data_IF_428007792848
#
_entry.id   IF_428007792848
#
_cell.length_a   1.000
_cell.length_b   1.000
_cell.length_c   1.000
_cell.angle_alpha   90.00
_cell.angle_beta   90.00
_cell.angle_gamma   90.00
#
_symmetry.space_group_name_H-M   'P 1'
#
loop_
_entity.id
_entity.type
_entity.pdbx_description
1 polymer ?
#
# COMPACT_ATOMS: atom_id res chain seq x y z
N UNK A 1 -25.55 -14.44 31.82
CA UNK A 1 -24.96 -14.70 30.29
C UNK A 1 -25.32 -13.67 29.27
N UNK A 2 -24.80 -12.67 29.19
CA UNK A 2 -25.25 -11.88 27.86
C UNK A 2 -24.13 -11.91 27.00
N UNK A 3 -25.05 -12.87 25.53
CA UNK A 3 -24.91 -13.03 24.79
C UNK A 3 -24.93 -11.99 23.67
N UNK A 4 -23.80 -11.12 23.86
CA UNK A 4 -23.82 -9.72 22.55
C UNK A 4 -24.05 -10.49 21.29
N UNK A 5 -25.17 -10.15 20.49
CA UNK A 5 -25.12 -9.93 19.56
C UNK A 5 -24.00 -9.73 18.15
N UNK A 6 -23.28 -10.53 17.55
CA UNK A 6 -22.33 -10.44 16.97
C UNK A 6 -23.36 -9.78 15.47
N UNK A 7 -22.68 -8.08 15.44
CA UNK A 7 -23.47 -7.94 14.60
C UNK A 7 -22.91 -8.16 13.11
N UNK A 8 -24.53 -8.75 12.39
CA UNK A 8 -24.11 -9.73 10.85
C UNK A 8 -23.28 -8.74 9.79
N UNK A 9 -22.08 -8.90 9.59
CA UNK A 9 -21.84 -7.87 8.59
C UNK A 9 -22.40 -8.28 7.13
N UNK A 10 -23.59 -7.42 6.99
CA UNK A 10 -24.09 -7.35 5.56
C UNK A 10 -23.10 -7.12 4.79
N UNK A 11 -22.69 -7.83 4.00
CA UNK A 11 -21.68 -7.31 2.88
C UNK A 11 -22.22 -7.09 2.10
N UNK A 12 -22.96 -5.74 1.60
CA UNK A 12 -23.70 -5.69 0.75
C UNK A 12 -23.18 -4.80 -0.51
N UNK A 13 -23.40 -5.12 -1.84
CA UNK A 13 -22.99 -4.98 -3.06
C UNK A 13 -21.96 -3.12 -2.85
N UNK A 14 -23.15 -2.44 -2.28
CA UNK A 14 -22.50 -1.03 -2.12
C UNK A 14 -21.07 -0.89 -0.99
N UNK A 15 -21.12 -1.58 0.28
CA UNK A 15 -19.78 -2.32 0.55
C UNK A 15 -18.73 -2.58 0.10
N UNK A 16 -19.18 -3.48 -1.12
CA UNK A 16 -17.86 -4.22 -1.79
C UNK A 16 -16.98 -2.61 -2.74
N UNK A 17 -18.46 -2.18 -3.15
CA UNK A 17 -17.97 -1.18 -4.39
C UNK A 17 -17.24 -0.26 -3.64
N UNK A 18 -17.32 0.29 -2.57
CA UNK A 18 -16.91 1.40 -1.47
C UNK A 18 -15.71 0.56 -1.24
N UNK A 19 -15.39 -0.12 -1.10
CA UNK A 19 -13.94 -0.87 -0.54
C UNK A 19 -12.89 -0.79 -1.69
N UNK A 20 -13.41 -1.40 -3.23
CA UNK A 20 -13.12 -1.88 -4.17
C UNK A 20 -12.59 -0.41 -5.03
N UNK A 21 -13.41 1.10 -4.69
CA UNK A 21 -13.32 2.21 -5.37
C UNK A 21 -12.31 3.16 -4.34
N UNK A 22 -12.11 2.61 -3.06
CA UNK A 22 -11.48 3.26 -2.37
C UNK A 22 -9.83 2.30 -2.39
N UNK A 23 -10.06 1.34 -2.55
CA UNK A 23 -8.21 0.69 -2.80
C UNK A 23 -7.79 1.17 -4.23
N UNK A 24 -8.78 1.12 -5.19
CA UNK A 24 -8.28 1.75 -6.31
C UNK A 24 -7.67 3.06 -6.82
N UNK A 25 -8.39 4.18 -5.58
CA UNK A 25 -8.11 5.37 -5.49
C UNK A 25 -6.55 5.60 -4.85
N UNK A 26 -6.56 4.19 -3.64
CA UNK A 26 -5.65 4.47 -3.10
C UNK A 26 -3.87 3.56 -3.96
N UNK A 27 -4.12 3.31 -4.77
CA UNK A 27 -3.51 2.61 -5.84
C UNK A 27 -3.13 3.64 -6.58
N UNK A 28 -4.18 4.51 -7.21
CA UNK A 28 -3.46 5.76 -7.94
C UNK A 28 -3.12 6.28 -7.32
N UNK A 29 -3.20 6.72 -6.33
CA UNK A 29 -2.34 7.86 -5.30
C UNK A 29 -1.00 7.68 -5.40
N UNK A 30 -0.41 5.82 -5.06
CA UNK A 30 0.45 5.34 -4.88
C UNK A 30 1.28 5.42 -6.26
N UNK A 31 0.53 5.19 -7.30
CA UNK A 31 1.32 5.25 -8.61
C UNK A 31 1.50 6.92 -8.88
N UNK A 32 0.41 7.45 -9.15
CA UNK A 32 0.39 9.26 -9.03
C UNK A 32 1.97 9.81 -8.40
N UNK A 33 1.89 9.42 -6.98
CA UNK A 33 3.01 10.04 -6.19
C UNK A 33 4.27 9.54 -6.55
N UNK A 34 4.14 8.07 -7.08
CA UNK A 34 5.86 7.73 -7.09
C UNK A 34 6.15 7.79 -8.45
N UNK A 35 5.25 7.77 -9.50
CA UNK A 35 4.96 8.03 -10.97
C UNK A 35 5.76 9.50 -11.61
N UNK A 36 5.25 10.47 -10.55
CA UNK A 36 5.48 12.22 -10.63
C UNK A 36 6.03 12.35 -9.81
N UNK A 37 6.91 11.69 -8.85
CA UNK A 37 7.89 12.34 -8.20
C UNK A 37 9.33 12.83 -8.85
N UNK A 38 8.70 13.01 -10.46
CA UNK A 38 9.65 14.16 -10.97
C UNK A 38 10.12 15.15 -10.43
N UNK A 39 11.11 15.46 -9.42
CA UNK A 39 11.37 16.61 -8.39
C UNK A 39 11.83 16.09 -7.16
N UNK A 40 12.14 14.86 -6.52
CA UNK A 40 12.92 14.52 -6.02
C UNK A 40 13.98 13.34 -6.09
N UNK A 41 14.62 14.21 -7.77
CA UNK A 41 16.15 13.84 -7.93
C UNK A 41 16.81 12.89 -7.64
N UNK A 42 16.75 11.47 -8.11
CA UNK A 42 17.98 10.29 -7.74
C UNK A 42 17.83 9.84 -6.31
N UNK A 43 17.96 10.25 -5.26
CA UNK A 43 17.84 9.82 -4.07
C UNK A 43 17.01 8.61 -3.81
N UNK A 44 15.47 8.67 -4.23
CA UNK A 44 15.08 7.53 -4.15
C UNK A 44 14.90 6.38 -5.21
N UNK A 45 15.69 7.14 -6.17
CA UNK A 45 15.51 5.98 -7.30
C UNK A 45 17.37 4.88 -6.96
N UNK A 46 18.54 5.95 -6.33
CA UNK A 46 19.98 5.64 -6.03
C UNK A 46 19.37 4.44 -4.68
N UNK A 47 18.47 4.97 -3.80
CA UNK A 47 18.18 4.08 -2.44
C UNK A 47 17.78 2.88 -2.68
N UNK A 48 16.69 2.91 -3.66
CA UNK A 48 16.66 1.11 -4.25
C UNK A 48 17.35 0.46 -4.99
N UNK A 49 18.13 1.05 -5.48
CA UNK A 49 19.07 0.52 -6.45
C UNK A 49 20.01 -0.07 -5.20
N UNK A 50 21.08 0.45 -4.07
CA UNK A 50 21.81 0.43 -3.07
C UNK A 50 21.34 -0.57 -2.26
N UNK A 51 20.06 -0.68 -1.97
CA UNK A 51 19.26 -1.81 -0.89
C UNK A 51 19.89 -3.72 -1.30
N UNK A 52 20.60 -3.59 -3.05
CA UNK A 52 20.86 -4.91 -3.37
C UNK A 52 22.36 -5.10 -2.69
N UNK A 53 23.60 -3.80 -2.81
CA UNK A 53 24.62 -3.57 -2.01
C UNK A 53 24.64 -3.95 -0.57
N UNK A 54 23.93 -3.80 0.11
CA UNK A 54 23.44 -3.57 1.93
C UNK A 54 23.21 -4.74 2.12
N UNK A 55 22.28 -5.17 1.30
CA UNK A 55 21.97 -6.41 1.92
C UNK A 55 23.15 -8.09 1.47
N UNK A 56 23.78 -7.45 1.06
CA UNK A 56 24.96 -8.15 1.26
C UNK A 56 25.46 -8.52 2.77
N UNK A 57 24.46 -9.24 3.58
CA UNK A 57 25.34 -9.97 4.59
C UNK A 57 26.48 -10.24 4.95
N UNK A 58 27.60 -10.03 5.60
CA UNK A 58 28.83 -10.52 5.58
C UNK A 58 29.05 -12.11 5.62
N UNK A 59 28.89 -12.49 5.00
CA UNK A 59 29.34 -14.47 5.20
C UNK A 59 30.59 -14.13 5.96
N UNK A 60 31.02 -13.71 6.69
CA UNK A 60 32.27 -13.88 7.13
C UNK A 60 32.44 -12.79 8.63
#
# INVERSE_FOLDING_TARGET
>A
MSTTPAAKAENSISSRLTASLTALALGLIILFAVGFVQGANDVIHDAAHDTRHTMVFPCH
#
